data_IF_095515251069
#
_entry.id   IF_095515251069
#
_cell.length_a   1.000
_cell.length_b   1.000
_cell.length_c   1.000
_cell.angle_alpha   90.00
_cell.angle_beta   90.00
_cell.angle_gamma   90.00
#
_symmetry.space_group_name_H-M   'P 1'
#
loop_
_entity.id
_entity.type
_entity.pdbx_description
1 polymer ?
#
# COMPACT_ATOMS: atom_id res chain seq x y z
N UNK A 1 0.99 -10.63 17.96
CA UNK A 1 -0.41 -11.91 17.36
C UNK A 1 -0.81 -11.80 16.37
N UNK A 2 -1.33 -12.65 15.31
CA UNK A 2 -1.73 -12.58 14.09
C UNK A 2 -2.66 -11.50 14.14
N UNK A 3 -3.57 -11.38 14.84
CA UNK A 3 -4.88 -10.51 15.05
C UNK A 3 -4.10 -9.05 14.88
N UNK A 4 -3.52 -8.83 15.71
CA UNK A 4 -3.11 -7.07 15.91
C UNK A 4 -2.18 -6.94 14.55
N UNK A 5 -1.30 -7.70 13.98
CA UNK A 5 -0.76 -7.53 12.58
C UNK A 5 -1.82 -7.20 11.44
N UNK A 6 -2.91 -8.04 11.00
CA UNK A 6 -3.76 -7.83 10.25
C UNK A 6 -4.27 -6.49 10.84
N UNK A 7 -4.61 -6.12 11.78
CA UNK A 7 -5.40 -5.37 11.89
C UNK A 7 -4.69 -3.68 11.35
N UNK A 8 -3.60 -3.64 11.98
CA UNK A 8 -2.35 -2.51 11.59
C UNK A 8 -2.32 -2.47 9.79
N UNK A 9 -2.62 -3.38 9.44
CA UNK A 9 -2.10 -3.59 7.46
C UNK A 9 -3.96 -2.98 7.47
N UNK A 10 -4.48 -3.60 7.49
CA UNK A 10 -6.56 -3.71 6.95
C UNK A 10 -6.41 -1.97 7.42
N UNK A 11 -5.66 -1.47 8.64
CA UNK A 11 -6.09 0.03 8.81
C UNK A 11 -5.14 0.68 7.76
N UNK A 12 -4.39 0.50 7.41
CA UNK A 12 -3.45 1.42 6.55
C UNK A 12 -3.88 1.16 5.56
N UNK A 13 -4.45 -0.16 4.81
CA UNK A 13 -4.85 -0.09 3.37
C UNK A 13 -6.36 0.37 3.35
N UNK A 14 -7.11 0.48 4.55
CA UNK A 14 -8.70 1.34 4.55
C UNK A 14 -8.28 2.54 4.64
N UNK A 15 -6.87 3.27 5.11
CA UNK A 15 -6.71 4.94 4.89
C UNK A 15 -6.93 5.54 3.46
N UNK A 16 -6.41 7.20 3.81
CA UNK A 16 -6.07 7.85 2.84
C UNK A 16 -4.82 8.34 2.56
N UNK A 17 -3.88 7.31 3.51
CA UNK A 17 -2.37 7.93 3.32
C UNK A 17 -1.89 8.20 2.17
N UNK A 18 -1.66 7.49 1.11
CA UNK A 18 -1.55 7.30 -0.23
C UNK A 18 -1.83 8.81 -0.75
N UNK A 19 -2.90 9.52 -0.06
CA UNK A 19 -3.30 10.69 -0.76
C UNK A 19 -2.94 11.54 0.44
N UNK A 20 -2.38 11.25 1.31
CA UNK A 20 -1.98 12.17 2.54
C UNK A 20 -0.68 11.65 3.16
N UNK A 21 0.41 12.16 2.15
CA UNK A 21 1.71 11.65 2.62
C UNK A 21 2.43 12.08 3.93
N UNK A 22 1.69 13.26 4.34
CA UNK A 22 2.18 12.91 5.77
C UNK A 22 1.82 12.44 7.26
N UNK A 23 0.72 11.90 6.63
CA UNK A 23 0.30 10.49 7.81
C UNK A 23 0.87 9.07 7.85
N UNK A 24 1.73 9.12 6.90
CA UNK A 24 2.25 7.82 6.41
C UNK A 24 3.15 7.48 7.64
N UNK A 25 4.03 8.23 8.75
CA UNK A 25 4.52 7.66 10.01
C UNK A 25 3.23 7.31 11.16
N UNK A 26 1.99 7.29 10.55
CA UNK A 26 1.25 6.50 11.46
C UNK A 26 1.19 5.60 11.31
N UNK A 27 2.03 4.53 10.25
CA UNK A 27 1.27 3.67 10.00
C UNK A 27 2.81 2.44 9.51
N UNK A 28 4.15 3.59 9.27
CA UNK A 28 5.36 2.67 9.02
C UNK A 28 6.20 3.25 9.91
N UNK A 29 7.14 2.12 9.82
CA UNK A 29 8.28 2.86 11.12
C UNK A 29 9.67 3.27 9.77
N UNK A 30 10.37 4.49 10.65
CA UNK A 30 11.29 5.02 9.79
C UNK A 30 12.36 4.30 9.08
N UNK A 31 12.25 2.84 9.63
CA UNK A 31 13.44 1.61 9.17
C UNK A 31 12.91 0.92 7.75
N UNK A 32 11.19 1.23 7.40
CA UNK A 32 10.55 0.71 6.81
C UNK A 32 11.52 0.47 5.39
N UNK A 33 11.45 -0.24 4.50
CA UNK A 33 11.99 -1.03 3.14
C UNK A 33 10.47 -1.73 2.49
N UNK A 34 10.30 -1.19 1.46
CA UNK A 34 9.50 -1.63 0.07
C UNK A 34 10.03 -2.87 -0.97
N UNK A 35 10.04 -3.85 -1.31
CA UNK A 35 10.38 -4.69 -2.38
C UNK A 35 9.36 -4.87 -2.78
N UNK A 36 9.26 -3.80 -4.75
CA UNK A 36 8.58 -3.83 -5.30
C UNK A 36 8.34 -4.71 -7.07
N UNK A 37 8.24 -5.70 -7.07
CA UNK A 37 8.42 -6.31 -8.24
C UNK A 37 7.02 -6.29 -9.24
N UNK A 38 7.38 -5.13 -10.08
CA UNK A 38 6.17 -4.58 -11.27
C UNK A 38 6.71 -5.28 -12.32
N UNK A 39 5.83 -5.35 -13.18
CA UNK A 39 5.80 -5.32 -14.81
C UNK A 39 6.90 -4.80 -14.95
N UNK A 40 7.01 -3.77 -15.11
CA UNK A 40 8.29 -2.83 -15.42
C UNK A 40 9.51 -2.85 -14.90
N UNK A 41 9.76 -4.26 -13.80
CA UNK A 41 10.99 -4.22 -13.38
C UNK A 41 11.00 -3.73 -11.90
N UNK A 42 11.94 -4.12 -11.26
CA UNK A 42 12.35 -4.56 -9.50
C UNK A 42 12.65 -3.17 -8.92
N UNK A 43 11.91 -2.41 -8.02
CA UNK A 43 12.01 -1.14 -7.00
C UNK A 43 12.50 -1.54 -5.41
N UNK A 44 13.38 -0.64 -5.38
CA UNK A 44 13.94 -0.95 -4.20
C UNK A 44 13.40 0.88 -3.14
N UNK A 45 12.50 0.99 -2.29
CA UNK A 45 11.98 1.79 -1.54
C UNK A 45 12.11 2.26 -0.23
N UNK A 46 12.62 2.91 0.66
CA UNK A 46 12.94 3.16 2.29
C UNK A 46 12.04 4.61 2.16
N UNK A 47 11.80 4.59 3.65
CA UNK A 47 10.51 5.30 3.66
C UNK A 47 10.42 6.67 3.08
N UNK A 48 12.19 7.46 3.09
CA UNK A 48 11.77 8.53 2.08
C UNK A 48 11.12 8.31 0.88
N UNK A 49 11.38 7.60 -0.03
CA UNK A 49 11.24 7.29 -1.17
C UNK A 49 9.98 6.95 -1.79
N UNK A 50 9.33 6.27 -0.31
CA UNK A 50 8.23 5.77 -0.44
C UNK A 50 6.98 6.78 -0.30
N UNK A 51 7.27 7.46 0.77
CA UNK A 51 7.01 8.98 1.02
C UNK A 51 6.82 9.94 0.12
N UNK A 52 7.72 9.89 -0.94
CA UNK A 52 7.73 10.72 -2.46
C UNK A 52 7.17 9.97 -2.98
N UNK A 53 6.93 8.99 -3.38
CA UNK A 53 5.74 7.77 -4.11
C UNK A 53 4.22 8.54 -4.14
N UNK A 54 4.03 8.62 -2.39
CA UNK A 54 2.70 8.77 -1.93
C UNK A 54 2.49 10.07 -2.56
N UNK A 55 3.23 10.77 -1.94
CA UNK A 55 3.92 12.49 -2.65
C UNK A 55 2.85 12.64 -4.61
N UNK A 56 3.83 11.79 -4.95
CA UNK A 56 3.17 12.17 -6.74
C UNK A 56 2.12 11.09 -6.65
N UNK A 57 1.57 10.29 -5.94
CA UNK A 57 -0.09 9.80 -6.12
C UNK A 57 -0.63 10.60 -5.65
N UNK A 58 -0.98 11.92 -4.50
CA UNK A 58 -1.34 12.55 -4.23
C UNK A 58 -2.06 13.53 -5.22
N UNK A 59 -0.88 13.80 -5.88
CA UNK A 59 -1.22 14.96 -6.88
C UNK A 59 -1.75 14.65 -8.15
N UNK A 60 -1.53 12.87 -8.38
CA UNK A 60 -2.52 12.27 -9.71
C UNK A 60 -3.71 11.97 -9.59
N UNK A 61 -4.17 11.85 -8.15
CA UNK A 61 -5.35 11.31 -8.20
C UNK A 61 -6.25 11.69 -7.17
N UNK A 62 -7.71 12.05 -7.43
CA UNK A 62 -8.39 12.29 -6.87
C UNK A 62 -9.05 11.85 -5.05
N UNK A 63 -9.25 10.67 -5.87
CA UNK A 63 -9.61 9.35 -5.09
C UNK A 63 -9.04 8.15 -5.46
N UNK A 64 -8.01 7.62 -3.97
CA UNK A 64 -7.93 6.12 -3.78
C UNK A 64 -8.10 5.03 -3.42
N UNK A 65 -8.59 3.79 -3.50
CA UNK A 65 -8.99 2.94 -2.74
C UNK A 65 -8.49 1.74 -3.12
N UNK A 66 -8.22 0.58 -2.12
CA UNK A 66 -7.55 -0.65 -1.77
C UNK A 66 -8.80 -1.56 -1.54
N UNK A 67 -9.20 -2.41 -2.66
CA UNK A 67 -10.29 -3.50 -2.28
C UNK A 67 -9.87 -4.89 -1.77
N UNK A 68 -9.63 -5.03 -0.79
CA UNK A 68 -8.96 -6.30 -0.29
C UNK A 68 -9.62 -7.46 -0.70
N UNK A 69 -9.47 -8.29 -1.58
CA UNK A 69 -9.62 -10.40 -2.21
C UNK A 69 -10.03 -10.55 -0.71
N UNK A 70 -8.07 -10.87 0.06
CA UNK A 70 -7.62 -11.71 0.52
C UNK A 70 -7.06 -11.05 1.54
N UNK A 71 -6.66 -11.80 3.16
CA UNK A 71 -6.15 -11.53 3.96
C UNK A 71 -5.61 -12.21 4.82
N UNK A 72 -4.77 -12.30 4.84
CA UNK A 72 -4.23 -13.82 6.27
C UNK A 72 -3.39 -13.42 6.35
N UNK A 73 -2.68 -13.82 8.32
CA UNK A 73 -1.62 -13.27 8.83
C UNK A 73 -1.19 -14.40 9.75
N UNK A 74 0.06 -14.72 9.84
CA UNK A 74 0.51 -15.58 10.92
C UNK A 74 2.02 -15.02 11.47
N UNK A 75 1.78 -14.59 13.20
CA UNK A 75 2.81 -13.90 13.50
C UNK A 75 3.24 -12.81 12.79
N UNK A 76 3.74 -12.18 12.80
CA UNK A 76 4.32 -10.44 11.93
C UNK A 76 3.99 -10.80 10.52
N UNK A 77 3.49 -11.66 9.79
CA UNK A 77 3.38 -11.78 8.60
C UNK A 77 2.23 -11.25 7.63
N UNK A 78 1.72 -10.57 7.29
CA UNK A 78 -0.08 -10.45 6.95
C UNK A 78 0.40 -10.62 5.07
N UNK A 79 -0.07 -11.49 4.44
CA UNK A 79 -0.29 -10.96 3.39
C UNK A 79 -1.65 -11.02 2.93
N UNK A 80 -1.72 -10.43 1.87
CA UNK A 80 -3.36 -9.18 1.51
C UNK A 80 -2.78 -9.59 -0.21
N UNK A 81 -3.96 -10.08 -0.61
CA UNK A 81 -4.71 -9.77 -2.06
C UNK A 81 -5.44 -8.63 -2.47
N UNK A 82 -5.43 -7.47 -3.38
CA UNK A 82 -5.89 -6.36 -3.18
C UNK A 82 -5.78 -5.77 -4.98
N UNK A 83 -7.04 -4.97 -4.77
CA UNK A 83 -6.78 -4.21 -6.25
C UNK A 83 -6.96 -2.57 -6.01
N UNK A 84 -6.49 -1.62 -6.58
CA UNK A 84 -6.30 -0.67 -6.17
C UNK A 84 -7.24 0.52 -7.56
N UNK A 85 -8.46 0.88 -7.25
CA UNK A 85 -9.03 1.81 -7.76
C UNK A 85 -8.95 3.01 -7.25
N UNK A 86 -9.08 4.45 -8.21
CA UNK A 86 -8.69 5.70 -8.13
C UNK A 86 -9.21 6.14 -9.37
N UNK A 87 -9.80 7.82 -9.24
CA UNK A 87 -10.68 8.40 -9.70
C UNK A 87 -9.26 9.59 -10.24
N UNK A 88 -9.55 9.96 -11.65
CA UNK A 88 -8.33 10.61 -11.89
C UNK A 88 -8.59 12.43 -11.64
N UNK A 89 -7.32 13.18 -11.74
CA UNK A 89 -8.13 14.46 -12.03
C UNK A 89 -8.93 15.08 -13.37
N UNK A 90 -8.87 14.51 -14.42
CA UNK A 90 -8.96 14.43 -15.75
C UNK A 90 -10.64 13.62 -15.70
N UNK A 91 -11.34 12.88 -14.66
CA UNK A 91 -12.32 12.34 -14.64
C UNK A 91 -12.46 11.80 -13.07
N UNK A 92 -12.90 12.73 -12.29
CA UNK A 92 -13.14 12.67 -11.27
C UNK A 92 -14.54 12.46 -10.28
N UNK A 93 -15.18 11.61 -11.52
CA UNK A 93 -16.60 11.19 -11.21
C UNK A 93 -16.50 9.86 -11.97
N UNK A 94 -15.69 8.83 -12.19
CA UNK A 94 -15.28 7.92 -13.14
C UNK A 94 -14.03 7.07 -12.04
N UNK A 95 -14.47 5.99 -11.13
CA UNK A 95 -13.36 4.75 -10.37
C UNK A 95 -12.98 4.00 -11.68
N UNK A 96 -11.68 3.26 -11.32
CA UNK A 96 -11.43 2.85 -12.37
C UNK A 96 -10.19 2.16 -11.65
N UNK A 97 -10.13 0.55 -12.07
CA UNK A 97 -8.79 -0.21 -11.12
C UNK A 97 -7.93 0.08 -11.78
N UNK A 98 -6.51 0.41 -11.68
CA UNK A 98 -5.25 0.89 -12.18
C UNK A 98 -4.11 -0.30 -11.47
N UNK A 99 -4.18 -1.26 -11.27
CA UNK A 99 -3.24 -2.33 -11.03
C UNK A 99 -4.14 -3.49 -9.92
N UNK A 100 -3.29 -4.42 -9.70
CA UNK A 100 -3.58 -5.67 -8.76
C UNK A 100 -2.01 -6.07 -8.35
N UNK A 101 -2.31 -6.32 -7.22
CA UNK A 101 -1.62 -6.35 -5.95
C UNK A 101 -1.57 -7.40 -4.85
N UNK A 102 -0.38 -7.70 -4.93
CA UNK A 102 0.03 -9.57 -3.81
C UNK A 102 0.96 -8.68 -2.79
N UNK A 103 0.63 -8.71 -1.37
CA UNK A 103 1.83 -8.21 -0.60
C UNK A 103 1.79 -8.82 0.72
N UNK A 104 3.38 -8.94 0.89
CA UNK A 104 3.75 -9.30 2.13
C UNK A 104 4.00 -8.29 2.87
N UNK A 105 3.05 -8.32 3.89
CA UNK A 105 3.56 -7.21 4.87
C UNK A 105 4.19 -7.62 6.57
N UNK A 106 5.35 -7.15 6.92
CA UNK A 106 5.72 -7.57 8.09
C UNK A 106 5.23 -6.40 8.95
N UNK A 107 4.84 -6.44 10.40
CA UNK A 107 4.60 -5.09 10.95
C UNK A 107 4.88 -6.02 12.91
N UNK A 108 5.92 -5.15 13.20
CA UNK A 108 6.59 -4.86 14.39
C UNK A 108 6.38 -3.92 15.24
N UNK A 109 5.99 -3.97 16.72
CA UNK A 109 5.75 -2.83 17.23
C UNK A 109 4.89 -2.11 17.17
N UNK A 110 3.38 -2.52 16.55
CA UNK A 110 2.47 -2.13 15.62
C UNK A 110 2.50 -1.18 14.74
N UNK A 111 3.87 -1.05 13.96
CA UNK A 111 4.17 -0.50 12.41
C UNK A 111 4.38 -1.49 11.86
N UNK A 112 4.38 -0.97 10.25
CA UNK A 112 4.28 -1.69 9.34
C UNK A 112 6.17 -1.18 8.91
N UNK A 113 7.32 -2.50 9.08
CA UNK A 113 8.80 -2.31 8.77
C UNK A 113 9.07 -3.42 7.09
N UNK A 114 8.41 -3.96 6.71
CA UNK A 114 8.99 -4.04 5.38
C UNK A 114 7.52 -4.36 4.68
N UNK A 115 7.64 -4.33 3.07
CA UNK A 115 6.81 -5.02 2.41
C UNK A 115 6.96 -5.58 1.65
N UNK A 116 6.78 -7.11 1.12
CA UNK A 116 7.33 -7.37 0.04
C UNK A 116 6.12 -7.21 -1.03
N UNK A 117 6.43 -6.35 -2.21
CA UNK A 117 4.84 -6.89 -2.81
C UNK A 117 5.34 -7.32 -4.74
N UNK A 118 4.33 -7.86 -5.51
CA UNK A 118 4.40 -8.25 -6.68
C UNK A 118 2.85 -7.53 -7.09
N UNK A 119 3.29 -7.02 -8.09
CA UNK A 119 1.99 -6.20 -9.04
C UNK A 119 2.09 -6.53 -10.26
N UNK A 120 0.58 -6.38 -11.23
CA UNK A 120 1.04 -6.07 -12.39
C UNK A 120 -0.61 -4.73 -13.13
N UNK A 121 0.00 -4.06 -13.84
CA UNK A 121 -1.55 -3.26 -14.16
C UNK A 121 -2.34 -3.82 -14.95
N UNK A 122 -3.63 -3.20 -14.84
CA UNK A 122 -5.04 -3.33 -15.41
C UNK A 122 -4.64 -3.20 -17.44
N UNK A 123 -5.04 -4.61 -17.36
CA UNK A 123 -4.92 -4.90 -18.75
C UNK A 123 -5.97 -4.08 -19.62
#
# INVERSE_FOLDING_TARGET
MSAASKKVVRSFLDSNVFLKPEELSNYFSEDFVMKWHASSGYRNYDFKEYQRLCEFTSNSYTSLRASISNIISEKEDVAVRFTVYVKTIENPTEEIPIGYFISIFKVSYGKIVEINQSSHPKE
#
